data_IF_341461135556
#
_entry.id   IF_341461135556
#
_cell.length_a   1.000
_cell.length_b   1.000
_cell.length_c   1.000
_cell.angle_alpha   90.00
_cell.angle_beta   90.00
_cell.angle_gamma   90.00
#
_symmetry.space_group_name_H-M   'P 1'
#
loop_
_entity.id
_entity.type
_entity.pdbx_description
1 polymer ?
#
# COMPACT_ATOMS: atom_id res chain seq x y z
N UNK A 1 6.05 8.21 19.27
CA UNK A 1 4.41 8.50 18.69
C UNK A 1 5.22 7.68 17.30
N UNK A 2 4.31 6.29 17.34
CA UNK A 2 3.99 5.82 15.98
C UNK A 2 2.73 5.62 15.80
N UNK A 3 2.31 6.65 14.89
CA UNK A 3 0.59 6.18 14.56
C UNK A 3 0.47 5.95 13.55
N UNK A 4 1.36 4.93 12.70
CA UNK A 4 1.10 4.14 12.10
C UNK A 4 0.59 4.09 10.25
N UNK A 5 0.69 5.11 10.27
CA UNK A 5 0.62 5.94 8.48
C UNK A 5 -0.95 5.82 8.89
N UNK A 6 -2.09 6.34 9.71
CA UNK A 6 -3.51 6.53 9.28
C UNK A 6 -3.57 7.14 8.19
N UNK A 7 -4.77 6.36 7.40
CA UNK A 7 -5.10 7.26 6.03
C UNK A 7 -5.70 8.34 6.29
N UNK A 8 -6.55 8.56 7.46
CA UNK A 8 -7.48 9.72 8.01
C UNK A 8 -5.94 10.88 8.05
N UNK A 9 -4.73 10.86 8.52
CA UNK A 9 -3.58 11.72 8.59
C UNK A 9 -3.05 12.08 7.38
N UNK A 10 -4.16 11.93 6.08
CA UNK A 10 -3.13 12.15 4.89
C UNK A 10 -3.28 13.48 4.32
N UNK A 11 -1.90 14.27 3.98
CA UNK A 11 -2.35 15.83 3.96
C UNK A 11 -2.81 16.02 3.06
N UNK A 12 -3.25 17.51 2.77
CA UNK A 12 -4.94 17.68 1.96
C UNK A 12 -4.15 18.04 0.81
N UNK A 13 -2.86 18.00 0.71
CA UNK A 13 -2.60 18.43 -1.03
C UNK A 13 -3.05 16.98 -1.57
N UNK A 14 -2.98 15.69 -1.05
CA UNK A 14 -3.17 14.68 -1.89
C UNK A 14 -4.76 14.65 -1.90
N UNK A 15 -5.39 15.28 -1.36
CA UNK A 15 -7.11 15.05 -1.93
C UNK A 15 -7.42 14.21 -0.72
N UNK A 16 -8.84 13.92 -0.58
CA UNK A 16 -9.78 13.42 -0.04
C UNK A 16 -8.80 11.66 0.67
N UNK A 17 -8.74 11.69 1.76
CA UNK A 17 -7.94 10.34 1.89
C UNK A 17 -8.86 8.77 1.38
N UNK A 18 -10.25 9.17 1.68
CA UNK A 18 -11.21 7.91 1.10
C UNK A 18 -11.14 7.54 -0.45
N UNK A 19 -10.69 9.10 -1.12
CA UNK A 19 -10.12 8.50 -2.80
C UNK A 19 -9.12 7.81 -2.76
N UNK A 20 -7.71 8.66 -2.29
CA UNK A 20 -6.54 7.59 -2.43
C UNK A 20 -6.40 6.42 -1.98
N UNK A 21 -6.95 6.38 -1.12
CA UNK A 21 -7.22 4.75 -0.22
C UNK A 21 -7.88 3.66 -1.28
N UNK A 22 -8.92 4.43 -2.32
CA UNK A 22 -9.81 3.44 -3.34
C UNK A 22 -8.70 3.50 -4.61
N UNK A 23 -8.08 4.18 -4.67
CA UNK A 23 -7.15 3.84 -5.69
C UNK A 23 -6.06 2.88 -5.46
N UNK A 24 -5.38 3.25 -4.21
CA UNK A 24 -4.14 2.03 -4.12
C UNK A 24 -5.06 1.00 -3.62
N UNK A 25 -6.50 0.46 -3.34
CA UNK A 25 -6.66 -0.79 -3.17
C UNK A 25 -7.11 -1.19 -4.37
N UNK A 26 -6.90 -0.31 -5.23
CA UNK A 26 -7.99 -0.83 -6.62
C UNK A 26 -6.35 -1.38 -7.41
N UNK A 27 -5.68 -0.73 -7.30
CA UNK A 27 -4.11 -0.82 -8.01
C UNK A 27 -3.56 -2.26 -7.42
N UNK A 28 -3.74 -2.34 -5.78
CA UNK A 28 -3.01 -3.52 -5.13
C UNK A 28 -3.86 -4.40 -5.60
N UNK A 29 -5.00 -4.55 -5.60
CA UNK A 29 -6.14 -5.45 -6.18
C UNK A 29 -6.09 -6.27 -7.55
N UNK A 30 -5.65 -5.29 -8.62
CA UNK A 30 -5.67 -5.59 -9.95
C UNK A 30 -3.87 -5.80 -10.65
N UNK A 31 -2.84 -5.65 -9.60
CA UNK A 31 -1.68 -5.92 -9.92
C UNK A 31 -0.93 -4.45 -10.41
N UNK A 32 -1.52 -3.39 -10.63
CA UNK A 32 -0.90 -2.35 -11.10
C UNK A 32 0.47 -2.07 -10.51
N UNK A 33 0.44 -2.04 -9.18
CA UNK A 33 2.33 -2.27 -8.84
C UNK A 33 2.82 -3.27 -9.36
N UNK A 34 2.77 -4.69 -8.97
CA UNK A 34 3.33 -5.39 -9.54
C UNK A 34 4.07 -5.24 -11.40
N UNK A 35 3.15 -4.67 -12.03
CA UNK A 35 3.27 -4.17 -13.46
C UNK A 35 4.49 -2.92 -13.34
N UNK A 36 4.09 -2.26 -12.59
CA UNK A 36 5.07 -0.91 -12.23
C UNK A 36 6.69 -1.53 -11.83
N UNK A 37 6.61 -2.41 -10.95
CA UNK A 37 7.69 -2.76 -10.70
C UNK A 37 8.64 -3.62 -11.66
N UNK A 38 7.52 -4.65 -12.56
CA UNK A 38 8.15 -5.79 -13.65
C UNK A 38 9.10 -4.33 -14.50
N UNK A 39 7.90 -2.97 -14.79
CA UNK A 39 8.71 -2.67 -15.94
C UNK A 39 9.74 -2.10 -15.36
N UNK A 40 10.11 -1.48 -14.30
CA UNK A 40 11.03 -0.40 -13.79
C UNK A 40 12.36 -1.33 -13.43
N UNK A 41 12.03 -2.66 -13.16
CA UNK A 41 13.56 -3.71 -12.95
C UNK A 41 13.92 -3.76 -14.50
N UNK A 42 12.95 -4.20 -15.51
CA UNK A 42 13.72 -4.36 -16.79
C UNK A 42 14.38 -2.93 -17.28
N UNK A 43 13.82 -2.13 -16.76
CA UNK A 43 14.52 -0.55 -17.44
C UNK A 43 15.92 -0.68 -17.07
N UNK A 44 15.78 -0.65 -15.19
CA UNK A 44 16.98 -0.32 -14.72
C UNK A 44 18.10 -1.32 -15.01
N UNK A 45 17.52 -2.53 -15.05
CA UNK A 45 18.98 -3.82 -15.96
C UNK A 45 19.11 -3.51 -17.17
N UNK A 46 18.09 -3.07 -18.23
CA UNK A 46 18.64 -2.46 -18.97
C UNK A 46 19.81 -1.84 -19.29
N UNK A 47 20.04 -0.23 -18.15
CA UNK A 47 20.49 0.82 -18.12
C UNK A 47 21.71 0.37 -17.15
N UNK A 48 21.93 -0.68 -16.67
CA UNK A 48 22.82 -1.88 -16.00
C UNK A 48 23.09 -0.62 -14.73
N UNK A 49 22.24 -0.07 -14.33
CA UNK A 49 21.98 0.13 -12.74
C UNK A 49 21.44 -0.91 -11.76
N UNK A 50 20.89 -1.73 -12.08
CA UNK A 50 21.27 -3.05 -10.92
C UNK A 50 22.41 -3.93 -10.54
N UNK A 51 22.86 -4.10 -9.62
CA UNK A 51 23.99 -5.07 -9.31
C UNK A 51 22.98 -6.37 -9.12
N UNK A 52 23.24 -7.24 -10.02
CA UNK A 52 22.56 -8.64 -10.48
C UNK A 52 23.26 -9.86 -9.36
N UNK A 53 24.69 -9.34 -8.86
CA UNK A 53 25.71 -10.13 -7.91
C UNK A 53 25.71 -10.06 -6.75
N UNK A 54 24.79 -9.10 -6.09
CA UNK A 54 24.89 -8.46 -4.71
C UNK A 54 23.25 -8.70 -4.31
N UNK A 55 23.15 -10.00 -3.49
CA UNK A 55 22.03 -9.82 -3.15
C UNK A 55 21.39 -9.78 -1.42
N UNK A 56 20.56 -8.96 -1.03
CA UNK A 56 20.53 -8.51 0.24
C UNK A 56 18.82 -8.44 0.64
N UNK A 57 18.81 -9.23 1.78
CA UNK A 57 17.64 -9.43 2.32
C UNK A 57 17.18 -8.74 3.46
N UNK A 58 16.36 -8.50 3.82
CA UNK A 58 15.92 -7.42 4.81
C UNK A 58 13.75 -7.70 5.19
N UNK A 59 14.02 -7.39 6.63
CA UNK A 59 12.30 -7.57 7.14
C UNK A 59 12.19 -6.03 7.75
N UNK A 60 10.75 -5.56 7.45
CA UNK A 60 10.47 -4.70 8.30
C UNK A 60 8.81 -4.95 8.65
N UNK A 61 9.00 -4.59 9.75
CA UNK A 61 7.24 -5.26 10.22
C UNK A 61 6.59 -3.83 10.99
N UNK A 62 5.63 -3.49 10.53
CA UNK A 62 5.23 -2.47 11.34
C UNK A 62 3.48 -2.65 11.98
N UNK A 63 3.69 -2.53 13.30
CA UNK A 63 2.52 -3.57 14.17
C UNK A 63 1.35 -2.48 13.82
N UNK A 64 0.19 -3.05 13.69
CA UNK A 64 -0.78 -2.82 13.69
C UNK A 64 -1.66 -2.45 14.98
N UNK A 65 -1.99 -1.09 15.25
CA UNK A 65 -3.12 -1.62 16.76
C UNK A 65 -4.10 -2.24 16.86
N UNK A 66 -4.71 -2.55 17.95
CA UNK A 66 -5.97 -3.06 17.66
C UNK A 66 -6.96 -2.03 17.35
N UNK A 67 -7.17 -0.87 17.36
CA UNK A 67 -7.76 -0.09 16.84
C UNK A 67 -7.45 0.08 15.61
N UNK A 68 -6.91 -0.62 14.70
CA UNK A 68 -6.61 -0.04 13.25
C UNK A 68 -7.58 -0.71 12.18
N UNK A 69 -8.15 -1.80 12.82
CA UNK A 69 -9.47 -2.92 12.11
C UNK A 69 -10.62 -1.60 12.65
N UNK A 70 -10.90 -0.54 11.18
CA UNK A 70 -12.16 0.04 11.15
C UNK A 70 -12.77 -0.05 11.79
N UNK A 71 -14.30 0.81 12.19
CA UNK A 71 -14.97 0.41 12.78
C UNK A 71 -16.18 -0.78 11.71
N UNK A 72 -16.64 -1.57 12.26
CA UNK A 72 -17.59 -2.28 11.64
C UNK A 72 -18.78 -1.78 11.13
N UNK A 73 -19.51 -1.58 9.82
CA UNK A 73 -20.52 -1.34 9.08
C UNK A 73 -22.01 -1.37 10.38
N UNK A 74 -22.01 -0.20 11.10
CA UNK A 74 -23.34 -0.21 11.48
C UNK A 74 -24.48 -0.21 10.76
N UNK A 75 -25.38 -1.86 10.48
CA UNK A 75 -26.29 -1.75 9.65
C UNK A 75 -26.53 -3.31 8.91
N UNK A 76 -25.34 -4.04 9.63
CA UNK A 76 -25.56 -5.34 9.20
C UNK A 76 -26.54 -6.45 9.48
N UNK A 77 -27.68 -6.26 9.51
CA UNK A 77 -28.66 -6.95 9.71
C UNK A 77 -30.13 -6.85 8.81
N UNK A 78 -29.90 -7.83 7.53
CA UNK A 78 -30.56 -8.36 7.07
C UNK A 78 -30.94 -9.77 7.22
N UNK A 79 -31.71 -10.53 7.89
CA UNK A 79 -32.35 -11.60 7.97
C UNK A 79 -33.29 -11.70 6.57
N UNK A 80 -33.32 -12.92 5.89
CA UNK A 80 -33.89 -13.76 5.35
C UNK A 80 -33.39 -15.25 4.71
#
# INVERSE_FOLDING_TARGET
MCSGAAWRDLPERFGPWSTVYQRFRDWRDNGTFDRILERLHIRLNQEGLIDLDTWIIDSTAVRATRASSGAGKKGGLKKR
#
